data_IF_640357664060
#
_entry.id   IF_640357664060
#
_cell.length_a   1.000
_cell.length_b   1.000
_cell.length_c   1.000
_cell.angle_alpha   90.00
_cell.angle_beta   90.00
_cell.angle_gamma   90.00
#
_symmetry.space_group_name_H-M   'P 1'
#
loop_
_entity.id
_entity.type
_entity.pdbx_description
1 polymer ?
#
# COMPACT_ATOMS: atom_id res chain seq x y z
N UNK A 1 -17.59 -21.48 15.04
CA UNK A 1 -16.37 -22.59 15.37
C UNK A 1 -16.17 -20.99 16.54
N UNK A 2 -15.86 -20.68 18.22
CA UNK A 2 -15.81 -20.02 18.59
C UNK A 2 -14.65 -19.52 18.73
N UNK A 3 -14.27 -18.34 18.82
CA UNK A 3 -12.66 -17.65 18.45
C UNK A 3 -12.32 -17.59 20.00
N UNK A 4 -11.70 -19.06 20.15
CA UNK A 4 -10.82 -18.76 21.27
C UNK A 4 -9.50 -17.79 21.01
N UNK A 5 -9.98 -16.68 21.59
CA UNK A 5 -9.28 -15.05 22.12
C UNK A 5 -8.71 -15.12 23.47
N UNK A 6 -7.72 -15.62 23.73
CA UNK A 6 -7.13 -15.26 24.92
C UNK A 6 -7.73 -14.27 25.84
N UNK A 7 -8.65 -13.95 26.86
CA UNK A 7 -9.42 -12.80 27.07
C UNK A 7 -8.00 -12.51 27.81
N UNK A 8 -7.92 -10.76 27.86
CA UNK A 8 -6.68 -9.77 28.51
C UNK A 8 -5.60 -9.45 27.72
N UNK A 9 -5.34 -9.81 26.18
CA UNK A 9 -4.50 -9.18 25.46
C UNK A 9 -4.32 -7.29 24.85
N UNK A 10 -4.43 -6.64 26.03
CA UNK A 10 -4.44 -5.10 26.07
C UNK A 10 -3.32 -4.86 24.82
N UNK A 11 -4.17 -3.71 23.58
CA UNK A 11 -3.29 -4.09 22.39
C UNK A 11 -4.16 -2.62 22.00
N UNK A 12 -2.78 -1.31 21.37
CA UNK A 12 -3.30 -0.22 20.83
C UNK A 12 -3.47 -0.49 19.68
N UNK A 13 -4.47 0.81 18.77
CA UNK A 13 -4.33 1.08 17.56
C UNK A 13 -3.39 1.54 16.88
N UNK A 14 -2.39 1.30 15.65
CA UNK A 14 -1.19 2.04 14.84
C UNK A 14 -1.28 3.02 15.21
N UNK A 15 -2.18 3.78 14.79
CA UNK A 15 -2.14 5.54 14.99
C UNK A 15 -2.22 5.83 16.26
N UNK A 16 -3.04 5.58 17.47
CA UNK A 16 -2.88 6.00 18.45
C UNK A 16 -1.33 5.32 19.37
N UNK A 17 -0.94 4.14 18.67
CA UNK A 17 0.64 4.10 19.15
C UNK A 17 1.57 5.16 18.83
N UNK A 18 1.24 5.70 17.56
CA UNK A 18 2.32 6.34 16.83
C UNK A 18 1.98 7.90 17.03
N UNK A 19 1.13 8.28 17.55
CA UNK A 19 0.54 9.49 18.37
C UNK A 19 1.83 9.36 19.78
N UNK A 20 1.69 8.45 20.28
CA UNK A 20 2.74 8.06 21.37
C UNK A 20 3.84 8.25 21.21
N UNK A 21 4.57 7.63 20.00
CA UNK A 21 5.83 7.77 19.66
C UNK A 21 6.53 9.17 19.42
N UNK A 22 5.51 9.86 18.89
CA UNK A 22 5.60 11.20 18.28
C UNK A 22 5.70 12.44 19.98
N UNK A 23 5.60 11.54 20.94
CA UNK A 23 5.51 12.59 21.92
C UNK A 23 4.40 13.10 23.21
N UNK A 24 2.85 12.29 22.43
CA UNK A 24 2.02 12.40 22.73
C UNK A 24 1.91 12.04 24.61
N UNK A 25 1.48 13.08 25.21
CA UNK A 25 0.98 12.71 26.71
C UNK A 25 -0.05 11.89 26.98
N UNK A 26 0.16 11.22 27.64
CA UNK A 26 -1.30 9.80 27.91
C UNK A 26 -2.58 10.22 27.96
N UNK A 27 -2.82 11.30 28.72
CA UNK A 27 -4.28 12.15 29.14
C UNK A 27 -4.84 12.94 28.15
N UNK A 28 -3.63 13.36 27.63
CA UNK A 28 -4.12 14.69 26.38
C UNK A 28 -4.54 13.68 25.39
N UNK A 29 -3.43 12.54 25.13
CA UNK A 29 -3.88 11.12 24.02
C UNK A 29 -5.37 10.95 24.03
N UNK A 30 -5.66 10.21 25.27
CA UNK A 30 -7.12 9.73 25.27
C UNK A 30 -8.42 10.56 25.42
N UNK A 31 -7.70 12.07 25.73
CA UNK A 31 -8.75 12.67 25.98
C UNK A 31 -9.24 13.30 24.44
N UNK A 32 -8.52 13.49 24.09
CA UNK A 32 -8.22 13.99 22.12
C UNK A 32 -9.07 12.68 21.60
N UNK A 33 -8.54 11.48 21.86
CA UNK A 33 -9.17 10.15 20.95
C UNK A 33 -10.53 9.70 21.05
N UNK A 34 -11.05 9.79 22.59
CA UNK A 34 -12.61 10.31 23.26
C UNK A 34 -13.30 11.23 22.29
N UNK A 35 -12.37 12.28 21.98
CA UNK A 35 -13.70 13.89 21.54
C UNK A 35 -13.26 13.20 19.98
N UNK A 36 -12.83 12.18 19.49
CA UNK A 36 -12.74 11.78 17.77
C UNK A 36 -13.61 10.73 17.52
N UNK A 37 -14.56 10.12 18.95
CA UNK A 37 -15.52 9.06 18.30
C UNK A 37 -15.26 7.35 19.25
N UNK A 38 -14.12 7.54 20.12
CA UNK A 38 -13.99 6.27 20.91
C UNK A 38 -15.12 5.56 21.55
N UNK A 39 -15.56 4.69 21.53
CA UNK A 39 -16.67 4.25 22.18
C UNK A 39 -16.21 3.92 23.82
N UNK A 40 -16.94 3.55 24.29
CA UNK A 40 -16.84 3.91 25.59
C UNK A 40 -16.34 2.77 26.07
N UNK A 41 -16.14 1.73 25.28
CA UNK A 41 -15.80 0.37 25.41
C UNK A 41 -14.50 0.63 25.57
N UNK A 42 -13.83 1.05 23.99
CA UNK A 42 -12.50 1.03 23.34
C UNK A 42 -12.07 1.86 25.11
N UNK A 43 -12.15 3.08 25.23
CA UNK A 43 -11.85 3.95 26.45
C UNK A 43 -11.46 3.19 28.07
N UNK A 44 -12.60 2.15 28.35
CA UNK A 44 -12.27 1.16 29.30
C UNK A 44 -10.97 0.35 29.17
N UNK A 45 -11.03 -0.45 27.96
CA UNK A 45 -9.86 -0.90 27.23
C UNK A 45 -8.63 -0.24 27.52
N UNK A 46 -8.59 0.96 27.37
CA UNK A 46 -7.48 1.63 27.36
C UNK A 46 -6.53 1.88 28.29
N UNK A 47 -7.37 2.44 29.56
CA UNK A 47 -7.31 3.01 31.06
C UNK A 47 -6.24 1.95 31.31
N UNK A 48 -5.66 1.38 31.58
CA UNK A 48 -4.83 0.34 31.88
C UNK A 48 -3.30 0.58 31.59
N UNK A 49 -3.49 0.60 30.04
CA UNK A 49 -2.05 1.72 29.39
C UNK A 49 -1.43 3.05 30.54
N UNK A 50 -2.49 3.38 31.06
CA UNK A 50 -2.16 4.42 31.75
C UNK A 50 -0.53 4.35 32.74
N UNK A 51 -0.53 3.30 33.30
CA UNK A 51 0.79 3.02 34.05
C UNK A 51 1.96 2.83 32.97
N UNK A 52 1.86 2.18 31.93
CA UNK A 52 2.85 1.93 30.98
C UNK A 52 3.61 3.72 30.50
N UNK A 53 2.80 4.87 30.12
CA UNK A 53 3.10 5.84 29.67
C UNK A 53 3.13 7.06 30.35
N UNK A 54 2.80 6.72 31.88
CA UNK A 54 2.54 7.72 32.58
C UNK A 54 4.42 7.53 33.62
N UNK A 55 5.15 6.48 33.27
CA UNK A 55 5.91 6.60 34.61
C UNK A 55 7.17 6.42 33.55
N UNK A 56 8.22 6.89 34.36
CA UNK A 56 10.01 7.45 33.85
C UNK A 56 10.68 5.83 33.96
N UNK A 57 11.50 5.36 32.74
CA UNK A 57 12.08 6.27 31.78
C UNK A 57 11.09 5.84 30.16
N UNK A 58 10.80 7.38 29.29
CA UNK A 58 9.59 7.04 28.37
C UNK A 58 10.34 6.69 27.10
N UNK A 59 11.82 7.51 27.16
CA UNK A 59 12.92 7.71 25.90
C UNK A 59 14.21 7.27 26.17
N UNK A 60 14.95 7.56 25.74
CA UNK A 60 16.52 6.87 25.94
C UNK A 60 17.19 8.58 25.74
N UNK A 61 16.48 9.06 25.38
CA UNK A 61 17.14 10.36 25.35
C UNK A 61 16.40 11.84 25.49
N UNK A 62 15.58 11.80 26.65
CA UNK A 62 14.39 12.73 26.82
C UNK A 62 15.15 13.74 27.08
N UNK A 63 16.14 13.93 27.83
CA UNK A 63 17.43 15.23 27.98
C UNK A 63 18.14 15.82 27.05
N UNK A 64 18.62 14.69 25.84
CA UNK A 64 19.46 15.12 24.33
C UNK A 64 18.54 15.01 23.45
N UNK A 65 18.32 17.30 23.42
CA UNK A 65 17.88 17.32 22.47
C UNK A 65 17.66 16.95 20.77
N UNK A 66 19.17 17.22 20.79
CA UNK A 66 19.66 16.63 19.17
C UNK A 66 19.48 15.31 19.13
N UNK A 67 19.35 14.66 20.11
CA UNK A 67 18.88 12.36 19.95
C UNK A 67 17.99 12.68 20.14
N UNK A 68 16.81 13.13 20.70
CA UNK A 68 15.84 13.19 21.04
C UNK A 68 14.96 12.86 19.81
N UNK A 69 14.89 14.07 19.26
CA UNK A 69 14.37 14.12 17.52
C UNK A 69 14.71 12.71 17.00
N UNK A 70 16.35 12.12 16.87
CA UNK A 70 16.24 11.25 15.92
C UNK A 70 15.61 9.75 16.24
N UNK A 71 15.65 9.41 18.24
CA UNK A 71 15.06 9.08 18.29
C UNK A 71 13.51 8.52 18.22
N UNK A 72 12.85 9.48 18.00
CA UNK A 72 11.27 10.14 17.99
C UNK A 72 10.99 9.22 16.24
N UNK A 73 11.71 9.66 15.47
CA UNK A 73 12.15 9.25 13.83
C UNK A 73 12.57 8.15 13.62
N UNK A 74 13.69 7.29 14.46
CA UNK A 74 13.70 5.78 14.48
C UNK A 74 12.93 5.05 14.76
N UNK A 75 12.16 5.62 16.29
CA UNK A 75 11.01 4.55 16.72
C UNK A 75 9.44 4.46 15.74
N UNK A 76 9.24 5.75 15.05
CA UNK A 76 8.08 5.66 13.96
C UNK A 76 8.83 5.33 12.95
N UNK A 77 10.13 5.16 12.56
CA UNK A 77 10.28 4.39 11.06
C UNK A 77 10.54 2.98 11.35
N UNK A 78 10.53 2.50 12.74
CA UNK A 78 11.08 1.13 13.17
C UNK A 78 9.66 0.64 13.33
N UNK A 79 8.71 1.09 13.94
CA UNK A 79 7.45 0.97 13.57
C UNK A 79 6.80 0.31 12.32
N UNK A 80 6.66 1.33 11.43
CA UNK A 80 6.72 1.37 9.77
C UNK A 80 7.28 0.23 8.97
N UNK A 81 8.22 0.12 9.09
CA UNK A 81 9.72 -1.21 8.60
C UNK A 81 9.18 -2.21 9.44
N UNK A 82 9.04 -2.78 10.50
CA UNK A 82 7.82 -4.09 11.09
C UNK A 82 7.00 -4.31 10.27
N UNK A 83 5.80 -3.09 9.95
CA UNK A 83 4.66 -2.96 9.13
C UNK A 83 5.08 -3.48 7.76
N UNK A 84 5.84 -3.32 7.66
CA UNK A 84 6.45 -3.83 5.95
C UNK A 84 6.71 -5.12 5.70
N UNK A 85 7.68 -5.87 7.11
CA UNK A 85 7.97 -7.02 7.08
C UNK A 85 7.03 -8.01 7.34
N UNK A 86 5.85 -7.64 7.78
CA UNK A 86 4.95 -8.30 8.33
C UNK A 86 3.80 -8.54 7.13
N UNK A 87 3.76 -7.53 6.46
CA UNK A 87 2.90 -7.51 5.03
C UNK A 87 3.61 -7.87 4.08
N UNK A 88 5.17 -7.93 3.59
CA UNK A 88 5.91 -8.70 2.65
C UNK A 88 5.45 -10.39 3.25
N UNK A 89 5.73 -10.93 4.34
CA UNK A 89 5.58 -12.34 4.79
C UNK A 89 4.34 -12.50 4.43
N UNK A 90 3.26 -12.03 4.85
CA UNK A 90 1.78 -12.26 4.38
C UNK A 90 1.84 -12.29 3.22
N UNK A 91 2.01 -11.76 1.95
CA UNK A 91 1.91 -11.83 0.81
C UNK A 91 2.45 -12.42 0.08
N UNK A 92 4.14 -13.26 0.67
CA UNK A 92 5.09 -14.25 0.29
C UNK A 92 4.29 -15.48 0.52
N UNK A 93 3.37 -15.57 1.42
CA UNK A 93 2.60 -16.38 1.97
C UNK A 93 1.40 -17.29 1.31
N UNK A 94 0.74 -16.06 0.63
CA UNK A 94 0.03 -16.35 0.51
C UNK A 94 -0.99 -15.88 -1.01
N UNK A 95 0.05 -15.48 -1.61
CA UNK A 95 -0.40 -14.18 -2.89
C UNK A 95 -1.14 -13.70 -3.19
N UNK A 96 -1.68 -12.99 -2.10
CA UNK A 96 -2.92 -12.35 -2.60
C UNK A 96 -2.84 -10.95 -2.08
N UNK A 97 -3.12 -9.93 -2.33
CA UNK A 97 -3.27 -8.20 -1.14
C UNK A 97 -4.50 -8.52 -0.42
N UNK A 98 -4.33 -7.36 0.49
CA UNK A 98 -5.18 -7.73 1.86
C UNK A 98 -6.27 -6.46 1.12
N UNK A 99 -6.03 -5.30 0.72
CA UNK A 99 -6.95 -4.27 0.34
C UNK A 99 -7.71 -3.51 1.46
N UNK A 100 -7.46 -3.77 2.71
CA UNK A 100 -8.04 -3.43 3.98
C UNK A 100 -6.50 -2.99 5.05
N UNK A 101 -5.97 -2.67 4.22
CA UNK A 101 -4.62 -1.41 5.17
C UNK A 101 -4.95 -0.44 5.70
N UNK A 102 -5.18 -0.39 7.27
CA UNK A 102 -5.72 0.76 7.41
C UNK A 102 -4.86 0.93 9.18
N UNK A 103 -5.17 2.05 9.53
CA UNK A 103 -4.54 2.16 11.16
C UNK A 103 -5.47 1.16 12.06
N UNK A 104 -6.59 1.32 11.91
CA UNK A 104 -7.35 0.81 12.98
C UNK A 104 -7.64 -0.89 12.60
N UNK A 105 -7.29 -1.54 11.79
CA UNK A 105 -6.84 -3.17 11.44
C UNK A 105 -5.87 -3.17 11.97
N UNK A 106 -4.56 -2.41 12.46
CA UNK A 106 -3.39 -2.74 12.64
C UNK A 106 -3.62 -2.63 14.26
N UNK A 107 -3.25 -3.59 14.92
CA UNK A 107 -2.65 -3.85 16.62
C UNK A 107 -1.50 -3.60 16.90
N UNK A 108 -0.90 -3.37 17.99
CA UNK A 108 0.28 -2.97 18.77
C UNK A 108 -0.10 -3.79 20.23
N UNK A 109 0.58 -4.52 20.52
CA UNK A 109 1.28 -5.24 21.81
C UNK A 109 2.45 -4.92 22.56
N UNK A 110 2.26 -4.53 23.62
CA UNK A 110 3.44 -4.06 24.58
C UNK A 110 3.99 -5.13 25.21
N UNK A 111 5.29 -5.06 25.34
CA UNK A 111 5.82 -6.35 26.23
C UNK A 111 5.40 -5.47 27.85
N UNK A 112 4.90 -7.08 28.00
CA UNK A 112 4.03 -7.25 29.77
C UNK A 112 5.65 -7.07 30.60
N UNK A 113 6.63 -7.55 30.44
CA UNK A 113 7.83 -7.10 31.17
C UNK A 113 8.72 -6.18 30.62
N UNK A 114 8.14 -4.72 30.49
CA UNK A 114 9.89 -3.83 30.57
C UNK A 114 10.76 -4.09 30.96
N UNK A 115 11.81 -4.72 30.01
CA UNK A 115 13.17 -4.98 31.00
C UNK A 115 13.50 -3.39 32.01
N UNK A 116 13.92 -3.59 32.78
CA UNK A 116 13.90 -2.30 33.58
C UNK A 116 15.16 -1.09 33.14
N UNK A 117 15.62 -1.51 32.20
CA UNK A 117 16.66 -0.79 31.38
C UNK A 117 16.15 -0.35 30.07
N UNK A 118 15.40 -0.64 29.47
CA UNK A 118 14.41 -0.45 28.19
C UNK A 118 13.07 0.99 28.38
N UNK A 119 13.18 1.42 27.53
CA UNK A 119 12.06 2.55 27.82
C UNK A 119 10.89 1.99 26.67
N UNK A 120 9.62 1.84 27.47
CA UNK A 120 8.43 1.38 27.45
C UNK A 120 8.17 1.36 25.82
N UNK A 121 8.67 2.53 25.06
CA UNK A 121 8.22 3.23 23.58
C UNK A 121 8.91 2.07 22.47
N UNK A 122 10.35 1.50 23.32
CA UNK A 122 10.88 0.49 22.80
C UNK A 122 10.64 -0.77 22.08
N UNK A 123 9.29 -1.16 23.10
CA UNK A 123 9.32 -2.91 23.35
C UNK A 123 7.33 -2.90 22.66
N UNK A 124 7.21 -3.13 21.84
CA UNK A 124 6.21 -2.92 20.88
C UNK A 124 6.25 -4.07 20.02
N UNK A 125 5.04 -4.83 19.98
CA UNK A 125 5.06 -5.45 18.72
C UNK A 125 3.70 -5.58 17.92
N UNK A 126 4.01 -5.78 16.62
CA UNK A 126 2.46 -5.84 15.38
C UNK A 126 2.19 -6.69 15.81
N UNK A 127 0.67 -6.95 15.84
CA UNK A 127 -0.36 -8.00 15.92
C UNK A 127 -0.88 -7.44 14.61
N UNK A 128 -0.86 -8.42 13.39
CA UNK A 128 -1.56 -8.45 12.09
C UNK A 128 -2.67 -9.49 11.64
N UNK A 129 -3.30 -10.02 12.95
CA UNK A 129 -4.36 -10.57 13.34
C UNK A 129 -5.66 -10.43 12.64
N UNK A 130 -5.79 -9.13 12.47
CA UNK A 130 -6.87 -8.48 12.03
C UNK A 130 -7.05 -8.33 10.54
N UNK A 131 -5.73 -8.64 9.79
CA UNK A 131 -5.96 -8.44 8.32
C UNK A 131 -6.35 -9.42 7.74
N UNK A 132 -7.25 -9.01 6.72
CA UNK A 132 -7.73 -9.84 5.84
C UNK A 132 -7.25 -10.31 4.28
N UNK A 133 -7.09 -11.23 4.10
CA UNK A 133 -7.00 -11.13 2.56
C UNK A 133 -8.05 -11.21 1.70
N UNK A 134 -7.89 -10.32 0.60
CA UNK A 134 -8.85 -9.71 -0.19
C UNK A 134 -9.49 -11.17 -1.10
N UNK A 135 -10.87 -11.46 -1.11
CA UNK A 135 -11.43 -12.42 -1.18
C UNK A 135 -11.43 -12.34 -3.03
N UNK A 136 -11.10 -13.42 -3.74
CA UNK A 136 -10.84 -13.59 -4.65
C UNK A 136 -12.36 -13.51 -5.69
N UNK A 137 -12.27 -12.91 -6.97
CA UNK A 137 -13.61 -12.29 -7.48
C UNK A 137 -13.41 -13.45 -9.19
N UNK A 138 -14.40 -13.72 -9.42
CA UNK A 138 -14.38 -14.24 -10.41
C UNK A 138 -15.95 -13.57 -11.67
N UNK A 139 -15.40 -12.79 -12.99
CA UNK A 139 -16.48 -12.38 -12.84
C UNK A 139 -17.56 -13.49 -13.87
N UNK A 140 -19.27 -13.03 -13.58
CA UNK A 140 -20.02 -13.99 -14.28
C UNK A 140 -19.51 -14.39 -15.97
N UNK A 141 -19.71 -15.62 -16.22
CA UNK A 141 -19.11 -16.79 -17.67
C UNK A 141 -17.76 -16.12 -18.08
N UNK A 142 -16.73 -16.40 -16.82
CA UNK A 142 -15.40 -16.28 -17.32
C UNK A 142 -15.25 -17.55 -17.02
N UNK A 143 -13.93 -18.04 -18.21
CA UNK A 143 -13.97 -19.11 -18.43
C UNK A 143 -12.83 -19.93 -17.68
N UNK A 144 -12.91 -21.13 -17.15
CA UNK A 144 -12.07 -21.94 -15.80
C UNK A 144 -10.79 -21.69 -16.00
N UNK A 145 -10.22 -21.94 -17.10
CA UNK A 145 -9.00 -22.14 -17.39
C UNK A 145 -8.71 -20.64 -17.85
N UNK A 146 -9.43 -19.57 -17.78
CA UNK A 146 -8.35 -18.35 -17.80
C UNK A 146 -8.10 -17.59 -16.35
N UNK A 147 -6.49 -17.37 -17.08
CA UNK A 147 -5.52 -17.39 -15.68
C UNK A 147 -5.62 -16.11 -14.81
N UNK A 148 -6.87 -15.23 -14.71
CA UNK A 148 -7.07 -13.71 -14.29
C UNK A 148 -7.24 -14.27 -12.67
N UNK A 149 -6.51 -13.02 -11.79
CA UNK A 149 -6.49 -13.22 -10.27
C UNK A 149 -6.95 -11.56 -10.05
N UNK A 150 -8.26 -11.96 -10.27
CA UNK A 150 -9.23 -10.85 -9.38
C UNK A 150 -9.73 -10.90 -8.32
N UNK A 151 -9.60 -9.16 -7.64
CA UNK A 151 -10.12 -9.53 -6.04
C UNK A 151 -10.68 -8.38 -5.97
N UNK A 152 -12.00 -8.82 -4.63
CA UNK A 152 -12.91 -8.11 -4.58
C UNK A 152 -12.42 -6.79 -2.92
N UNK A 153 -12.86 -5.56 -3.53
CA UNK A 153 -12.57 -4.49 -2.97
C UNK A 153 -13.31 -4.78 -1.13
N UNK A 154 -12.61 -4.75 -0.04
CA UNK A 154 -13.16 -4.70 1.22
C UNK A 154 -14.38 -3.68 1.29
N UNK A 155 -15.52 -4.20 2.18
CA UNK A 155 -16.89 -2.94 2.08
C UNK A 155 -16.49 -1.88 3.06
N UNK A 156 -15.27 -1.81 4.12
CA UNK A 156 -15.24 -0.97 4.39
C UNK A 156 -13.85 -0.09 4.42
N UNK A 157 -13.50 -0.21 3.34
CA UNK A 157 -12.07 0.59 2.44
C UNK A 157 -12.47 1.75 2.82
N UNK A 158 -11.03 2.23 3.45
CA UNK A 158 -11.31 4.18 4.00
C UNK A 158 -11.00 4.59 2.85
N UNK A 159 -11.43 6.09 3.15
CA UNK A 159 -11.31 6.91 1.92
C UNK A 159 -10.00 7.55 1.99
N UNK A 160 -9.64 7.19 2.77
CA UNK A 160 -7.59 8.14 3.24
C UNK A 160 -6.46 7.17 2.82
N UNK A 161 -7.02 5.63 2.90
CA UNK A 161 -5.77 5.07 3.11
C UNK A 161 -6.23 3.62 2.07
N UNK A 162 -7.09 3.81 1.15
CA UNK A 162 -7.27 2.80 0.59
C UNK A 162 -6.85 3.59 -1.25
N UNK A 163 -6.45 2.91 -2.03
CA UNK A 163 -5.86 3.31 -3.09
C UNK A 163 -6.84 3.94 -3.89
N UNK A 164 -7.25 5.02 -4.83
CA UNK A 164 -8.34 5.57 -5.84
C UNK A 164 -8.84 4.76 -6.77
N UNK A 165 -8.08 3.36 -6.88
CA UNK A 165 -8.64 2.15 -7.73
C UNK A 165 -9.92 1.61 -7.00
N UNK A 166 -9.71 1.09 -6.07
CA UNK A 166 -10.24 0.51 -5.25
C UNK A 166 -11.86 2.32 -4.43
N UNK A 167 -11.52 2.78 -4.12
CA UNK A 167 -12.47 3.94 -4.17
C UNK A 167 -13.52 4.28 -5.04
N UNK A 168 -13.20 4.28 -6.48
CA UNK A 168 -13.54 5.47 -7.54
C UNK A 168 -14.17 4.76 -8.52
N UNK A 169 -13.96 3.26 -8.25
CA UNK A 169 -14.55 2.52 -9.38
C UNK A 169 -15.32 1.26 -9.04
N UNK A 170 -16.44 0.52 -9.11
CA UNK A 170 -17.04 -0.97 -9.08
C UNK A 170 -15.52 -2.08 -9.74
N UNK A 171 -15.74 -3.19 -9.77
CA UNK A 171 -14.69 -3.90 -10.25
C UNK A 171 -14.51 -4.15 -12.16
N UNK A 172 -15.69 -3.46 -12.20
CA UNK A 172 -16.90 -3.47 -13.84
C UNK A 172 -16.81 -2.08 -14.31
N UNK A 173 -15.87 -1.53 -15.28
CA UNK A 173 -16.64 -0.34 -15.82
C UNK A 173 -16.76 -1.08 -17.43
N UNK A 174 -18.29 -0.44 -17.75
CA UNK A 174 -18.42 -0.78 -19.24
C UNK A 174 -18.27 0.26 -19.93
N UNK A 175 -17.77 -0.06 -21.13
CA UNK A 175 -17.00 0.97 -22.42
C UNK A 175 -17.68 0.49 -23.83
N UNK A 176 -17.57 1.81 -24.88
CA UNK A 176 -17.41 1.14 -26.12
C UNK A 176 -16.89 1.60 -26.63
N UNK A 177 -16.04 0.38 -27.47
CA UNK A 177 -14.36 0.51 -28.09
C UNK A 177 -15.24 0.51 -29.71
N UNK A 178 -14.15 0.98 -30.70
CA UNK A 178 -13.63 -0.19 -31.64
C UNK A 178 -12.37 -0.98 -31.71
N UNK A 179 -13.04 -2.42 -32.36
CA UNK A 179 -11.86 -3.74 -32.26
C UNK A 179 -11.19 -3.67 -33.26
N UNK A 180 -10.12 -3.57 -33.27
CA UNK A 180 -8.89 -3.98 -34.87
C UNK A 180 -8.70 -5.59 -34.51
N UNK A 181 -8.86 -6.46 -35.19
CA UNK A 181 -8.45 -7.77 -34.77
C UNK A 181 -7.14 -7.03 -35.69
N UNK A 182 -6.07 -8.82 -35.05
CA UNK A 182 -4.87 -8.36 -35.52
C UNK A 182 -4.22 -9.66 -36.10
N UNK A 183 -4.75 -10.82 -35.41
CA UNK A 183 -4.65 -12.08 -35.09
C UNK A 183 -5.52 -12.82 -34.69
N UNK A 184 -6.05 -14.20 -35.58
CA UNK A 184 -6.89 -15.55 -35.14
C UNK A 184 -6.34 -16.72 -35.11
N UNK A 185 -6.48 -17.33 -34.31
CA UNK A 185 -5.67 -18.84 -34.08
C UNK A 185 -7.20 -19.93 -33.74
N UNK A 186 -7.05 -21.11 -34.42
CA UNK A 186 -7.73 -21.69 -33.50
C UNK A 186 -7.50 -22.35 -32.95
N UNK A 187 -7.56 -23.00 -31.24
CA UNK A 187 -6.95 -23.49 -30.75
C UNK A 187 -7.52 -25.29 -30.92
N UNK A 188 -6.53 -25.77 -30.58
CA UNK A 188 -6.06 -27.29 -30.75
C UNK A 188 -7.54 -28.18 -29.90
N UNK A 189 -8.00 -27.94 -29.08
CA UNK A 189 -8.26 -28.71 -27.96
C UNK A 189 -9.59 -28.17 -27.84
N UNK A 190 -10.28 -27.43 -28.64
CA UNK A 190 -11.76 -27.20 -28.91
C UNK A 190 -12.75 -28.48 -28.40
N UNK A 191 -13.45 -28.59 -27.71
CA UNK A 191 -14.90 -29.11 -27.89
C UNK A 191 -15.41 -29.66 -28.79
N UNK A 192 -15.78 -31.07 -29.38
CA UNK A 192 -16.51 -31.36 -30.54
C UNK A 192 -17.61 -30.57 -30.67
N UNK A 193 -17.83 -30.27 -31.71
CA UNK A 193 -18.82 -29.21 -32.41
C UNK A 193 -18.48 -28.08 -32.14
N UNK A 194 -17.53 -27.33 -31.46
CA UNK A 194 -17.68 -26.02 -30.75
C UNK A 194 -15.77 -25.70 -31.12
N UNK A 195 -15.23 -24.30 -31.26
CA UNK A 195 -14.30 -23.78 -31.95
C UNK A 195 -14.22 -22.53 -30.56
N UNK A 196 -13.59 -22.88 -29.94
CA UNK A 196 -12.35 -21.77 -29.67
C UNK A 196 -11.23 -21.15 -30.00
N UNK A 197 -10.91 -19.80 -29.65
CA UNK A 197 -9.96 -19.19 -30.72
C UNK A 197 -8.98 -18.05 -29.80
N UNK A 198 -7.82 -17.74 -30.11
CA UNK A 198 -7.34 -17.34 -29.28
C UNK A 198 -6.86 -15.73 -31.06
N UNK A 199 -7.23 -15.11 -29.91
CA UNK A 199 -7.46 -13.67 -30.68
C UNK A 199 -6.59 -12.31 -30.09
N UNK A 200 -5.64 -12.06 -30.94
CA UNK A 200 -4.94 -10.62 -30.32
C UNK A 200 -5.66 -9.32 -31.60
N UNK A 201 -6.18 -8.37 -30.28
CA UNK A 201 -6.72 -7.27 -30.88
C UNK A 201 -6.11 -5.89 -30.13
N UNK A 202 -6.54 -4.69 -31.03
CA UNK A 202 -7.01 -3.68 -30.37
C UNK A 202 -7.88 -2.63 -30.20
N UNK A 203 -7.92 -2.47 -29.01
CA UNK A 203 -9.14 -1.77 -28.39
C UNK A 203 -9.12 -0.02 -28.35
N UNK A 204 -9.83 0.69 -29.37
CA UNK A 204 -9.40 1.81 -29.71
C UNK A 204 -10.21 2.75 -29.18
N UNK A 205 -10.46 3.85 -27.88
CA UNK A 205 -11.86 4.97 -27.80
C UNK A 205 -11.12 5.77 -26.92
N UNK A 206 -11.46 6.66 -27.30
CA UNK A 206 -11.13 7.96 -26.29
C UNK A 206 -11.11 8.62 -24.98
N UNK A 207 -11.68 7.85 -24.45
CA UNK A 207 -11.73 7.16 -23.18
C UNK A 207 -10.57 5.98 -22.25
N UNK A 208 -10.02 5.36 -23.25
CA UNK A 208 -9.23 4.30 -23.45
C UNK A 208 -7.81 4.21 -23.38
N UNK A 209 -7.02 5.18 -22.62
CA UNK A 209 -5.85 4.86 -22.79
C UNK A 209 -5.14 3.80 -21.88
N UNK A 210 -3.81 3.45 -22.69
CA UNK A 210 -2.71 1.86 -22.23
C UNK A 210 -2.36 2.47 -20.91
N UNK A 211 -1.99 3.18 -20.64
CA UNK A 211 -1.45 3.62 -19.17
C UNK A 211 -2.23 3.79 -17.97
N UNK A 212 -3.40 3.28 -17.86
CA UNK A 212 -4.79 3.78 -17.22
C UNK A 212 -5.11 2.43 -16.77
N UNK A 213 -4.77 1.10 -17.14
CA UNK A 213 -4.79 -0.07 -17.43
C UNK A 213 -3.64 -1.66 -17.04
N UNK A 214 -3.95 -1.95 -16.19
CA UNK A 214 -3.03 -3.24 -16.13
C UNK A 214 -2.77 -4.05 -16.83
N UNK A 215 -1.55 -5.02 -16.53
CA UNK A 215 -1.59 -5.83 -16.99
C UNK A 215 -2.21 -7.23 -16.28
N UNK A 216 -2.64 -7.14 -15.46
CA UNK A 216 -3.79 -8.03 -14.83
C UNK A 216 -4.99 -7.49 -14.78
N UNK A 217 -5.86 -6.57 -15.50
CA UNK A 217 -6.61 -5.73 -16.32
C UNK A 217 -7.30 -6.95 -16.71
N UNK A 218 -8.59 -7.49 -16.72
CA UNK A 218 -9.26 -8.22 -18.04
C UNK A 218 -10.55 -7.74 -18.40
N UNK A 219 -10.33 -7.86 -19.99
CA UNK A 219 -11.49 -7.56 -20.53
C UNK A 219 -11.99 -8.43 -21.17
N UNK A 220 -13.58 -8.16 -20.90
CA UNK A 220 -14.24 -8.80 -22.02
C UNK A 220 -14.93 -8.65 -23.26
N UNK A 221 -14.77 -8.71 -24.01
CA UNK A 221 -15.34 -7.75 -25.71
C UNK A 221 -16.32 -8.79 -26.53
N UNK A 222 -17.42 -7.91 -26.97
CA UNK A 222 -17.98 -8.16 -27.44
C UNK A 222 -18.20 -7.80 -28.60
N UNK A 223 -17.87 -8.05 -29.73
CA UNK A 223 -17.66 -7.70 -31.43
C UNK A 223 -19.40 -8.02 -31.87
N UNK A 224 -19.65 -6.75 -32.42
CA UNK A 224 -21.32 -6.54 -33.34
C UNK A 224 -20.85 -7.48 -34.32
N UNK A 225 -21.49 -8.83 -34.28
CA UNK A 225 -21.50 -9.39 -35.97
C UNK A 225 -22.31 -9.98 -36.65
N UNK A 226 -23.40 -8.42 -37.21
CA UNK A 226 -24.30 -8.67 -37.79
C UNK A 226 -25.57 -8.69 -37.02
N UNK A 227 -27.32 -8.33 -37.48
CA UNK A 227 -28.02 -8.55 -36.62
C UNK A 227 -28.69 -9.56 -36.11
N UNK A 228 -28.61 -10.61 -36.58
CA UNK A 228 -29.27 -11.65 -36.33
C UNK A 228 -28.58 -13.25 -36.21
N UNK A 229 -27.54 -12.72 -35.44
CA UNK A 229 -26.19 -14.29 -35.10
C UNK A 229 -26.29 -13.96 -33.70
N UNK A 230 -25.74 -15.59 -33.31
CA UNK A 230 -24.91 -15.64 -31.94
C UNK A 230 -24.06 -14.60 -31.75
N UNK A 231 -23.50 -13.91 -30.76
CA UNK A 231 -23.09 -13.22 -29.66
C UNK A 231 -21.50 -14.17 -29.49
N UNK A 232 -20.44 -13.14 -30.29
CA UNK A 232 -19.00 -13.63 -30.06
C UNK A 232 -18.72 -13.13 -28.67
N UNK A 233 -17.85 -14.05 -27.98
CA UNK A 233 -17.29 -12.81 -27.20
C UNK A 233 -15.48 -13.56 -26.87
N UNK A 234 -15.07 -12.85 -26.26
CA UNK A 234 -13.55 -12.64 -26.06
C UNK A 234 -13.10 -12.29 -24.86
N UNK A 235 -12.66 -13.35 -24.42
CA UNK A 235 -11.90 -12.73 -22.79
C UNK A 235 -10.45 -12.30 -23.06
N UNK A 236 -10.19 -11.34 -22.62
CA UNK A 236 -8.81 -10.95 -22.80
C UNK A 236 -7.88 -10.52 -21.80
N UNK A 237 -6.71 -10.33 -21.70
CA UNK A 237 -5.48 -9.57 -21.09
C UNK A 237 -4.99 -8.60 -21.72
N UNK A 238 -4.43 -7.14 -20.94
CA UNK A 238 -4.10 -6.34 -21.46
C UNK A 238 -2.65 -7.25 -21.69
N UNK A 239 -1.90 -6.54 -23.25
CA UNK A 239 -0.05 -7.33 -23.65
C UNK A 239 0.23 -5.91 -23.68
N UNK A 240 -0.10 -5.15 -23.51
CA UNK A 240 0.70 -3.74 -23.80
C UNK A 240 -0.17 -2.30 -24.25
N UNK A 241 -0.05 -1.33 -23.73
CA UNK A 241 -0.05 0.19 -24.55
C UNK A 241 0.62 0.33 -26.10
N UNK A 242 -0.57 1.07 -26.46
CA UNK A 242 -0.48 1.39 -27.83
C UNK A 242 -0.46 3.04 -27.87
N UNK A 243 -0.39 3.92 -29.12
CA UNK A 243 -0.35 5.15 -28.66
C UNK A 243 -2.16 5.34 -28.71
N UNK A 244 -2.81 4.71 -29.73
CA UNK A 244 -4.40 4.99 -29.29
C UNK A 244 -4.86 3.32 -28.51
N UNK A 245 -5.40 3.72 -27.57
CA UNK A 245 -5.70 2.59 -26.66
C UNK A 245 -5.14 1.43 -26.52
N UNK A 246 -5.41 0.33 -26.07
CA UNK A 246 -5.12 -0.93 -25.67
C UNK A 246 -4.98 -2.05 -26.44
N UNK A 247 -3.63 -2.81 -26.10
CA UNK A 247 -3.35 -4.12 -26.94
C UNK A 247 -3.94 -5.21 -26.25
N UNK A 248 -4.40 -5.98 -26.82
CA UNK A 248 -4.96 -6.99 -25.75
C UNK A 248 -4.80 -9.16 -26.89
N UNK A 249 -4.43 -9.69 -25.44
CA UNK A 249 -4.40 -10.80 -26.05
C UNK A 249 -5.26 -11.73 -25.07
N UNK A 250 -5.82 -12.51 -25.56
CA UNK A 250 -7.00 -13.74 -25.33
C UNK A 250 -7.92 -14.69 -25.84
N UNK A 251 -8.72 -15.28 -25.48
CA UNK A 251 -9.70 -16.23 -26.17
C UNK A 251 -10.82 -15.89 -26.14
N UNK A 252 -11.62 -16.46 -26.95
CA UNK A 252 -13.06 -16.97 -27.43
C UNK A 252 -13.85 -17.59 -26.32
N UNK A 253 -14.89 -17.72 -26.20
CA UNK A 253 -15.92 -18.02 -25.31
C UNK A 253 -15.75 -19.25 -26.19
N UNK A 254 -16.07 -20.38 -25.86
CA UNK A 254 -16.92 -21.65 -27.22
C UNK A 254 -18.05 -21.39 -28.43
N UNK A 255 -17.28 -21.08 -29.77
CA UNK A 255 -18.91 -20.65 -30.51
C UNK A 255 -19.14 -22.08 -31.63
N UNK A 256 -20.16 -21.49 -32.56
CA UNK A 256 -20.56 -22.93 -33.31
C UNK A 256 -19.10 -22.11 -34.62
N UNK A 257 -18.81 -23.12 -35.55
CA UNK A 257 -18.11 -22.76 -36.24
C UNK A 257 -18.70 -22.03 -37.36
N UNK A 258 -19.84 -21.86 -37.61
CA UNK A 258 -20.39 -20.77 -38.80
C UNK A 258 -20.39 -19.24 -37.89
N UNK A 259 -20.50 -19.23 -36.79
CA UNK A 259 -19.66 -17.57 -35.67
C UNK A 259 -18.48 -17.62 -36.23
N UNK A 260 -17.52 -18.47 -36.02
CA UNK A 260 -15.84 -18.30 -36.23
C UNK A 260 -15.52 -18.08 -37.47
N UNK A 261 -16.35 -19.09 -38.89
CA UNK A 261 -16.00 -18.58 -39.77
C UNK A 261 -16.34 -17.22 -40.44
N UNK A 262 -17.71 -16.88 -39.62
CA UNK A 262 -18.02 -15.34 -39.99
C UNK A 262 -17.13 -14.20 -39.18
N UNK A 263 -16.61 -14.69 -37.99
CA UNK A 263 -15.42 -13.97 -37.40
C UNK A 263 -14.72 -13.31 -38.28
N UNK A 264 -13.64 -15.07 -38.59
CA UNK A 264 -12.45 -14.88 -39.26
C UNK A 264 -12.19 -14.45 -40.94
N UNK A 265 -14.00 -14.04 -41.42
CA UNK A 265 -14.03 -12.88 -42.28
C UNK A 265 -14.28 -11.84 -42.08
N UNK A 266 -14.75 -11.47 -41.32
CA UNK A 266 -14.82 -10.12 -40.62
C UNK A 266 -13.40 -9.26 -39.92
N UNK A 267 -12.50 -10.62 -40.01
CA UNK A 267 -11.48 -10.01 -38.85
C UNK A 267 -10.32 -8.94 -39.95
N UNK A 268 -10.66 -8.80 -41.26
CA UNK A 268 -9.82 -7.49 -41.53
C UNK A 268 -11.05 -6.36 -41.63
N UNK A 269 -11.83 -6.39 -41.42
CA UNK A 269 -12.87 -5.12 -41.11
C UNK A 269 -12.75 -4.59 -39.41
N UNK A 270 -13.29 -3.47 -39.39
CA UNK A 270 -13.54 -2.56 -38.16
C UNK A 270 -14.65 -3.36 -37.21
N UNK A 271 -14.19 -3.48 -36.10
CA UNK A 271 -15.47 -3.73 -35.57
C UNK A 271 -15.75 -2.35 -34.60
N UNK A 272 -16.44 -1.58 -35.23
CA UNK A 272 -17.32 -0.47 -34.39
C UNK A 272 -17.75 -0.53 -33.74
N UNK A 273 -17.95 -0.16 -32.35
CA UNK A 273 -19.17 -0.24 -31.31
C UNK A 273 -19.18 -1.28 -30.54
N UNK A 274 -18.11 -2.06 -30.54
CA UNK A 274 -17.84 -3.07 -29.57
C UNK A 274 -18.04 -2.92 -28.06
N UNK A 275 -18.93 -3.89 -28.08
CA UNK A 275 -19.18 -3.64 -25.97
C UNK A 275 -18.20 -4.26 -25.30
N UNK A 276 -17.31 -3.23 -24.31
CA UNK A 276 -16.37 -3.85 -23.59
C UNK A 276 -16.71 -3.63 -21.97
N UNK A 277 -16.75 -5.07 -21.11
CA UNK A 277 -16.43 -4.45 -19.70
C UNK A 277 -14.82 -4.94 -19.45
N UNK A 278 -14.59 -4.44 -18.31
CA UNK A 278 -13.12 -4.10 -18.18
C UNK A 278 -13.26 -4.68 -16.30
N UNK A 279 -12.85 -5.42 -15.83
CA UNK A 279 -12.61 -6.00 -14.42
C UNK A 279 -11.38 -5.45 -14.38
N UNK A 280 -11.16 -4.24 -13.70
CA UNK A 280 -10.09 -3.67 -12.80
C UNK A 280 -9.33 -4.63 -11.51
N UNK A 281 -7.87 -5.22 -12.05
CA UNK A 281 -7.11 -5.68 -10.98
C UNK A 281 -7.07 -5.17 -9.91
N UNK A 282 -7.18 -5.40 -8.57
CA UNK A 282 -7.01 -5.08 -7.39
C UNK A 282 -5.83 -5.85 -7.33
N UNK A 283 -4.09 -5.07 -7.18
CA UNK A 283 -3.11 -6.21 -6.57
C UNK A 283 -2.22 -5.71 -5.39
N UNK A 284 -1.26 -6.14 -5.30
CA UNK A 284 -0.20 -5.59 -4.30
C UNK A 284 0.24 -4.02 -4.47
N UNK A 285 0.23 -3.32 -5.62
CA UNK A 285 0.09 -1.59 -5.38
C UNK A 285 -1.00 -1.20 -5.35
N UNK A 286 -2.01 -1.47 -4.61
CA UNK A 286 -3.22 -1.18 -3.86
C UNK A 286 -2.46 -0.76 -2.38
N UNK A 287 -2.15 -2.29 -2.04
CA UNK A 287 -1.53 -2.66 -1.00
C UNK A 287 -0.17 -1.54 -0.26
N UNK A 288 0.43 -1.25 -1.39
CA UNK A 288 1.96 -0.21 -1.39
C UNK A 288 1.15 1.15 -1.05
N UNK A 289 -0.03 1.71 -1.50
CA UNK A 289 -0.64 2.35 -1.79
C UNK A 289 -0.92 2.91 0.21
N UNK A 290 -1.56 1.88 0.02
CA UNK A 290 -1.82 2.37 1.49
C UNK A 290 -1.02 2.39 2.51
N UNK A 291 -0.01 1.55 2.93
CA UNK A 291 1.24 1.36 3.50
C UNK A 291 1.96 3.14 3.39
N UNK A 292 2.44 3.24 2.14
CA UNK A 292 2.78 5.11 2.17
C UNK A 292 1.72 5.82 2.71
N UNK A 293 0.45 5.74 2.87
CA UNK A 293 -0.18 6.58 3.49
C UNK A 293 -0.46 6.28 4.96
N UNK A 294 -0.12 5.52 5.20
CA UNK A 294 -0.33 5.10 6.86
C UNK A 294 1.28 5.09 7.01
N UNK A 295 2.53 5.50 6.27
CA UNK A 295 4.14 6.58 6.43
C UNK A 295 3.71 7.67 6.62
N UNK A 296 2.71 8.64 5.54
CA UNK A 296 2.50 9.84 5.72
C UNK A 296 1.94 10.08 7.19
N UNK A 297 0.90 9.25 7.47
CA UNK A 297 0.34 9.21 9.15
C UNK A 297 1.43 9.21 10.06
N UNK A 298 1.86 8.55 10.16
CA UNK A 298 3.29 8.04 11.35
C UNK A 298 4.23 8.71 10.90
N UNK A 299 4.43 10.22 10.19
CA UNK A 299 5.68 11.12 9.99
C UNK A 299 5.12 12.43 10.41
N UNK A 300 3.61 12.64 9.82
CA UNK A 300 3.18 13.80 9.83
C UNK A 300 1.86 14.34 10.48
N UNK A 301 1.04 13.02 11.08
CA UNK A 301 0.04 13.53 11.91
C UNK A 301 0.58 13.73 13.36
N UNK A 302 -0.01 14.84 13.89
CA UNK A 302 0.20 15.09 15.41
C UNK A 302 -1.29 16.10 15.67
N UNK A 303 -0.97 16.86 16.86
CA UNK A 303 -1.87 17.49 17.63
C UNK A 303 -2.62 18.61 17.01
N UNK A 304 -2.11 19.20 16.10
CA UNK A 304 -2.56 20.44 15.22
C UNK A 304 -2.31 20.11 13.60
N UNK A 305 -2.54 19.05 13.37
CA UNK A 305 -2.90 18.37 11.63
C UNK A 305 -3.25 17.03 11.85
N UNK A 306 -4.65 17.17 11.62
CA UNK A 306 -4.91 15.62 11.11
C UNK A 306 -4.96 15.19 9.69
N UNK A 307 -5.44 13.66 9.42
CA UNK A 307 -5.04 13.24 8.36
C UNK A 307 -5.43 13.66 6.99
N UNK A 308 -6.28 14.14 6.96
CA UNK A 308 -7.09 14.88 5.98
C UNK A 308 -6.61 15.71 5.41
N UNK A 309 -5.46 17.01 6.33
CA UNK A 309 -4.95 17.77 5.90
C UNK A 309 -3.62 17.37 5.59
N UNK A 310 -2.93 16.41 5.52
CA UNK A 310 -1.76 15.55 5.47
C UNK A 310 -2.17 15.17 4.14
N UNK A 311 -3.31 14.30 3.76
CA UNK A 311 -3.42 13.85 2.64
C UNK A 311 -3.59 15.05 1.60
N UNK A 312 -4.17 15.54 1.83
CA UNK A 312 -4.29 17.25 0.65
C UNK A 312 -2.96 17.37 0.19
N UNK A 313 -2.28 17.50 1.09
CA UNK A 313 -0.88 17.94 1.07
C UNK A 313 -0.15 17.03 0.16
N UNK A 314 0.20 15.76 0.54
CA UNK A 314 0.41 14.59 0.04
C UNK A 314 -0.17 14.42 -1.38
N UNK A 315 -1.20 14.45 -1.70
CA UNK A 315 -1.91 14.41 -3.01
C UNK A 315 -1.37 15.81 -3.87
N UNK A 316 -1.62 17.00 -3.44
CA UNK A 316 -0.98 18.07 -4.51
C UNK A 316 0.32 18.02 -4.54
N UNK A 317 1.17 17.67 -3.77
CA UNK A 317 2.89 17.50 -3.89
C UNK A 317 2.85 15.83 -4.69
N UNK A 318 2.17 15.04 -4.85
CA UNK A 318 2.21 13.84 -5.61
C UNK A 318 1.69 14.26 -7.18
N UNK A 319 0.70 15.11 -7.08
CA UNK A 319 0.04 15.29 -8.60
C UNK A 319 1.85 16.38 -8.93
N UNK A 320 2.03 16.92 -8.08
CA UNK A 320 3.65 17.88 -8.62
C UNK A 320 4.51 17.33 -8.93
N UNK A 321 5.08 16.50 -8.03
CA UNK A 321 6.22 15.47 -8.70
C UNK A 321 5.82 14.41 -9.84
N UNK A 322 4.83 14.66 -10.03
CA UNK A 322 4.48 13.28 -11.23
C UNK A 322 4.75 11.90 -11.27
N UNK A 323 5.00 10.91 -12.13
CA UNK A 323 5.37 9.98 -11.70
C UNK A 323 6.60 9.06 -11.60
N UNK A 324 6.32 8.66 -10.32
CA UNK A 324 7.80 8.09 -9.63
C UNK A 324 7.76 6.27 -10.11
N UNK A 325 8.96 6.07 -10.29
CA UNK A 325 9.51 4.67 -10.29
C UNK A 325 10.02 4.25 -8.95
N UNK A 326 9.23 2.42 -9.10
CA UNK A 326 9.84 1.88 -7.77
C UNK A 326 11.40 1.47 -7.46
N UNK A 327 12.09 1.76 -8.40
CA UNK A 327 13.42 1.31 -8.59
C UNK A 327 13.80 2.66 -9.13
N UNK A 328 14.74 3.15 -8.37
CA UNK A 328 14.75 4.93 -8.68
C UNK A 328 16.52 4.55 -9.09
N UNK A 329 16.68 4.97 -10.28
CA UNK A 329 18.81 5.22 -10.62
C UNK A 329 18.74 6.58 -9.47
N UNK A 330 20.39 6.23 -9.16
CA UNK A 330 20.80 7.46 -8.10
C UNK A 330 20.54 8.65 -8.74
N UNK A 331 20.90 9.41 -10.15
CA UNK A 331 20.41 10.15 -10.88
C UNK A 331 18.66 11.07 -10.52
N UNK A 332 17.72 9.95 -11.41
CA UNK A 332 16.55 10.02 -10.87
C UNK A 332 16.34 10.29 -9.23
N UNK A 333 16.63 9.73 -8.53
CA UNK A 333 17.00 9.95 -6.98
C UNK A 333 17.57 11.59 -6.56
N UNK A 334 18.72 11.58 -7.00
CA UNK A 334 19.06 12.93 -6.89
C UNK A 334 18.06 14.31 -7.33
N UNK A 335 17.58 14.05 -8.23
CA UNK A 335 16.55 14.46 -9.19
C UNK A 335 15.54 15.20 -8.81
N UNK A 336 14.86 13.84 -8.27
CA UNK A 336 13.58 14.45 -7.56
C UNK A 336 13.84 14.67 -5.35
N UNK A 337 15.00 14.28 -5.39
CA UNK A 337 15.11 14.87 -3.89
C UNK A 337 14.83 16.83 -3.92
N UNK A 338 15.53 16.86 -5.18
CA UNK A 338 15.70 18.28 -5.73
C UNK A 338 13.99 19.36 -5.60
N UNK A 339 13.59 18.50 -6.08
CA UNK A 339 12.37 18.78 -6.76
C UNK A 339 11.38 18.43 -5.24
N UNK A 340 11.39 17.83 -4.42
CA UNK A 340 10.96 17.52 -3.31
C UNK A 340 11.19 18.67 -2.33
N UNK A 341 12.46 18.70 -1.91
CA UNK A 341 12.55 20.38 -0.96
C UNK A 341 11.88 21.51 -1.64
N UNK A 342 11.74 21.47 -3.04
CA UNK A 342 11.23 22.72 -3.56
C UNK A 342 9.61 22.81 -2.75
N UNK A 343 9.23 21.45 -2.56
CA UNK A 343 7.97 21.66 -3.01
C UNK A 343 7.47 21.52 -1.17
N UNK A 344 8.48 21.02 -0.67
CA UNK A 344 8.50 21.16 1.30
C UNK A 344 8.40 22.62 1.51
N UNK A 345 9.29 23.47 0.73
CA UNK A 345 9.44 24.94 1.37
C UNK A 345 7.58 25.45 0.54
N UNK A 346 7.04 24.81 0.06
CA UNK A 346 6.23 25.34 -0.64
C UNK A 346 4.42 25.17 0.45
N UNK A 347 4.50 23.74 0.56
CA UNK A 347 3.77 23.06 1.44
C UNK A 347 3.50 23.45 2.77
N UNK A 348 4.57 24.24 3.07
CA UNK A 348 5.34 24.86 4.55
C UNK A 348 5.21 23.77 5.55
N UNK A 349 4.35 24.19 7.23
CA UNK A 349 4.89 22.87 8.09
C UNK A 349 3.89 21.93 8.24
N UNK A 350 3.07 21.32 6.97
CA UNK A 350 2.51 20.13 7.10
C UNK A 350 3.69 19.37 6.69
N UNK A 351 4.55 19.33 5.35
CA UNK A 351 5.69 18.59 5.36
C UNK A 351 6.96 18.44 5.54
N UNK A 352 6.59 19.71 6.75
CA UNK A 352 8.44 19.68 7.59
C UNK A 352 8.79 18.77 8.52
N UNK A 353 9.67 18.47 8.81
CA UNK A 353 10.26 17.79 10.04
C UNK A 353 10.08 17.54 11.84
N UNK A 354 9.19 19.02 11.93
CA UNK A 354 8.26 19.44 12.88
C UNK A 354 7.53 18.30 13.17
N UNK A 355 6.45 18.06 12.11
CA UNK A 355 5.45 17.14 12.04
C UNK A 355 5.93 15.99 12.73
N UNK A 356 6.91 15.73 13.17
CA UNK A 356 7.66 13.84 13.73
C UNK A 356 6.99 13.98 15.23
N UNK A 357 7.31 15.53 16.20
CA UNK A 357 6.59 15.66 17.29
C UNK A 357 5.14 15.42 17.29
N UNK A 358 4.29 15.20 18.10
CA UNK A 358 3.31 15.12 18.47
C UNK A 358 2.48 16.47 19.02
N UNK A 359 3.40 17.22 19.97
CA UNK A 359 3.40 18.34 20.95
C UNK A 359 3.94 19.63 20.05
N UNK A 360 3.32 20.89 20.18
CA UNK A 360 3.89 21.92 19.67
C UNK A 360 4.69 22.45 20.60
N UNK A 361 5.58 22.26 22.13
CA UNK A 361 6.26 22.43 22.52
C UNK A 361 7.98 21.63 21.93
N UNK A 362 7.87 20.33 21.59
CA UNK A 362 9.03 19.61 20.79
C UNK A 362 9.06 20.42 19.37
N UNK A 363 7.99 20.79 18.80
CA UNK A 363 8.02 21.37 17.59
C UNK A 363 8.89 22.64 16.97
N UNK A 364 8.96 23.30 18.51
CA UNK A 364 9.57 24.49 18.42
C UNK A 364 10.88 24.30 19.12
N UNK A 365 11.52 23.43 19.48
CA UNK A 365 12.79 23.35 20.04
C UNK A 365 13.21 22.25 19.25
N UNK A 366 12.71 21.26 19.02
CA UNK A 366 13.49 19.57 18.88
C UNK A 366 13.41 19.09 17.30
N UNK A 367 13.22 19.97 16.08
CA UNK A 367 13.32 19.22 14.86
C UNK A 367 14.90 19.37 13.84
N UNK A 368 15.77 20.70 14.51
CA UNK A 368 16.85 20.70 13.56
C UNK A 368 17.47 19.52 13.35
N UNK A 369 18.03 18.48 14.49
CA UNK A 369 18.94 18.04 14.43
C UNK A 369 18.70 16.86 13.42
N UNK A 370 17.25 16.51 13.20
CA UNK A 370 16.96 15.61 12.16
C UNK A 370 17.90 15.77 10.25
N UNK A 371 18.47 15.22 9.79
CA UNK A 371 19.07 15.50 8.97
C UNK A 371 18.43 16.11 7.21
N UNK A 372 18.44 16.83 7.10
CA UNK A 372 17.51 16.79 5.83
C UNK A 372 16.93 15.89 4.70
N UNK A 373 18.34 14.99 4.45
CA UNK A 373 18.64 14.16 3.81
C UNK A 373 17.47 12.69 4.15
N UNK A 374 17.64 12.39 5.50
CA UNK A 374 16.97 11.43 5.95
C UNK A 374 15.72 11.67 5.80
N UNK A 375 15.36 12.98 6.25
CA UNK A 375 13.52 13.66 6.04
C UNK A 375 13.20 13.49 5.09
N UNK A 376 13.74 13.84 3.57
CA UNK A 376 13.51 13.65 2.27
C UNK A 376 13.19 12.48 1.70
N UNK A 377 14.32 11.42 1.96
CA UNK A 377 14.17 10.14 1.63
C UNK A 377 13.26 9.36 2.33
N UNK A 378 12.85 9.36 3.38
CA UNK A 378 11.60 9.17 4.37
C UNK A 378 10.38 9.58 3.21
N UNK A 379 10.22 10.67 3.23
CA UNK A 379 9.04 11.18 2.29
C UNK A 379 8.74 10.64 0.99
N UNK A 380 10.15 10.45 0.21
CA UNK A 380 10.47 9.73 -1.10
C UNK A 380 9.59 8.26 -1.32
N UNK A 381 10.18 7.79 -0.06
CA UNK A 381 9.43 6.50 -0.16
C UNK A 381 8.16 6.17 0.09
N UNK A 382 7.48 7.22 0.62
CA UNK A 382 5.65 7.71 0.95
C UNK A 382 5.36 8.05 -0.67
N UNK A 383 5.80 8.48 -1.14
CA UNK A 383 5.58 9.12 -2.51
C UNK A 383 5.78 7.96 -3.50
N UNK A 384 6.56 7.03 -3.51
CA UNK A 384 7.03 5.83 -4.62
C UNK A 384 5.74 4.93 -3.97
N UNK A 385 5.36 4.83 -2.90
CA UNK A 385 4.43 3.85 -2.23
C UNK A 385 2.86 4.11 -3.02
N UNK A 386 2.80 5.58 -3.04
CA UNK A 386 1.48 5.86 -3.10
C UNK A 386 1.18 6.46 -4.58
N UNK A 387 2.18 6.58 -5.24
CA UNK A 387 2.10 6.73 -7.10
C UNK A 387 2.85 5.47 -7.93
N UNK A 388 2.64 4.63 -7.29
CA UNK A 388 3.49 2.78 -7.65
C UNK A 388 2.59 2.82 -9.13
N UNK A 389 2.93 3.00 -10.58
CA UNK A 389 2.50 2.28 -11.52
C UNK A 389 1.48 1.06 -11.46
N UNK A 390 0.59 1.08 -12.52
CA UNK A 390 -0.48 0.08 -12.55
C UNK A 390 0.52 -0.97 -13.43
N UNK A 391 1.83 -0.33 -14.39
CA UNK A 391 2.03 -1.44 -15.26
C UNK A 391 3.46 -1.92 -14.75
N UNK A 392 3.34 -2.77 -14.00
CA UNK A 392 4.52 -3.70 -13.15
C UNK A 392 3.55 -5.23 -14.09
N UNK A 393 4.87 -5.47 -14.29
CA UNK A 393 4.61 -7.14 -14.37
C UNK A 393 4.37 -7.99 -13.87
N UNK A 394 3.57 -9.03 -13.87
CA UNK A 394 2.87 -9.57 -12.93
C UNK A 394 4.17 -10.71 -12.09
N UNK A 395 4.80 -10.98 -13.17
CA UNK A 395 6.03 -11.87 -12.37
C UNK A 395 7.18 -10.50 -11.88
N UNK A 396 7.04 -9.36 -11.36
CA UNK A 396 7.60 -8.57 -10.99
C UNK A 396 7.04 -8.30 -9.37
N UNK A 397 5.50 -8.57 -9.58
CA UNK A 397 4.62 -7.79 -7.76
C UNK A 397 5.26 -8.84 -6.85
N UNK A 398 5.69 -9.88 -7.07
CA UNK A 398 6.63 -10.41 -5.57
C UNK A 398 7.54 -9.42 -5.17
N UNK A 399 8.39 -8.99 -5.91
CA UNK A 399 9.56 -8.50 -5.85
C UNK A 399 9.44 -6.97 -5.16
N UNK A 400 7.94 -6.26 -5.32
CA UNK A 400 7.60 -4.71 -5.11
C UNK A 400 7.81 -4.66 -3.52
N UNK A 401 7.18 -5.94 -2.71
CA UNK A 401 7.10 -5.64 -1.29
C UNK A 401 8.32 -5.72 -0.81
N UNK A 402 9.44 -6.69 -1.02
CA UNK A 402 10.46 -7.01 -0.41
C UNK A 402 11.63 -5.91 -0.75
N UNK A 403 11.93 -5.27 -2.11
CA UNK A 403 12.29 -3.90 -2.44
C UNK A 403 11.88 -3.00 -1.76
N UNK A 404 10.64 -2.82 -0.91
CA UNK A 404 10.34 -1.47 0.08
C UNK A 404 10.70 -1.90 1.11
N UNK A 405 10.49 -3.38 1.58
CA UNK A 405 10.98 -3.43 2.77
C UNK A 405 12.79 -3.17 3.06
N UNK A 406 13.51 -3.80 1.69
CA UNK A 406 14.74 -3.48 1.95
C UNK A 406 14.93 -1.72 1.65
N UNK A 407 14.13 -1.37 1.56
CA UNK A 407 14.47 0.24 1.43
C UNK A 407 14.10 1.02 2.71
N UNK A 408 13.04 0.40 3.53
CA UNK A 408 12.99 1.03 4.94
C UNK A 408 14.14 0.39 5.65
N UNK A 409 14.51 -1.30 5.79
CA UNK A 409 15.51 -1.64 6.61
C UNK A 409 16.69 -0.27 6.22
N UNK A 410 17.35 -0.60 5.02
CA UNK A 410 18.46 0.66 4.73
C UNK A 410 18.11 2.16 5.25
N UNK A 411 17.28 3.01 5.13
CA UNK A 411 16.84 4.11 5.38
C UNK A 411 16.87 3.96 7.28
N UNK A 412 16.55 2.63 7.91
CA UNK A 412 16.49 2.57 9.04
C UNK A 412 17.68 2.42 9.87
N UNK A 413 18.81 1.66 8.98
CA UNK A 413 19.75 1.68 9.08
C UNK A 413 21.09 3.06 9.54
N UNK A 414 20.02 3.62 8.48
CA UNK A 414 21.04 4.82 8.47
C UNK A 414 20.43 5.71 9.94
N UNK A 415 19.35 5.88 10.01
CA UNK A 415 18.96 7.15 11.03
C UNK A 415 19.32 6.49 12.23
N UNK A 416 19.34 4.80 12.48
CA UNK A 416 19.86 4.31 13.55
C UNK A 416 21.67 4.94 13.61
N UNK A 417 22.51 4.57 12.90
CA UNK A 417 23.55 5.15 12.67
C UNK A 417 23.82 6.99 13.11
N UNK A 418 22.76 7.64 12.25
CA UNK A 418 22.92 8.82 13.16
C UNK A 418 22.63 9.41 14.82
N UNK A 419 21.54 8.50 15.22
CA UNK A 419 21.00 8.00 16.62
C UNK A 419 21.92 8.15 17.35
N UNK A 420 22.87 6.93 17.22
CA UNK A 420 23.82 6.35 18.11
C UNK A 420 25.08 6.79 17.56
N UNK A 421 25.13 7.55 16.35
CA UNK A 421 26.57 7.78 16.48
C UNK A 421 27.89 6.65 15.86
N UNK A 422 28.85 6.77 15.21
CA UNK A 422 29.81 5.97 15.00
C UNK A 422 30.79 5.83 16.02
N UNK A 423 30.53 6.15 17.38
CA UNK A 423 31.99 6.11 18.55
C UNK A 423 31.25 4.71 19.23
N UNK A 424 32.31 4.45 19.46
CA UNK A 424 32.12 2.67 20.26
C UNK A 424 31.61 2.74 21.56
N UNK A 425 31.14 3.46 22.40
CA UNK A 425 30.24 3.44 22.91
C UNK A 425 28.98 4.02 23.41
N UNK A 426 28.24 4.16 21.96
CA UNK A 426 27.15 4.03 21.33
C UNK A 426 26.67 2.85 20.72
N UNK A 427 27.61 2.21 20.54
CA UNK A 427 27.89 0.58 19.74
C UNK A 427 27.94 -0.06 20.68
N UNK A 428 27.98 -0.38 21.83
CA UNK A 428 27.58 -0.89 23.09
C UNK A 428 26.50 -1.16 23.86
N UNK A 429 25.64 0.36 23.98
CA UNK A 429 24.53 0.61 23.67
C UNK A 429 23.50 -0.04 22.82
N UNK A 430 24.21 0.14 22.01
CA UNK A 430 23.16 -0.72 20.49
C UNK A 430 23.32 -2.35 20.71
N UNK A 431 24.62 -2.70 20.98
CA UNK A 431 24.99 -4.25 20.70
C UNK A 431 23.67 -4.62 21.84
N UNK A 432 23.71 -4.31 22.82
CA UNK A 432 22.66 -4.09 24.42
C UNK A 432 21.29 -4.56 23.70
N UNK A 433 20.83 -3.41 23.11
CA UNK A 433 19.52 -2.90 22.97
C UNK A 433 19.07 -4.29 21.84
N UNK A 434 19.54 -4.41 20.78
CA UNK A 434 19.84 -5.21 20.12
C UNK A 434 19.61 -6.85 19.57
N UNK A 435 20.38 -6.95 20.91
CA UNK A 435 20.47 -8.57 21.67
C UNK A 435 19.52 -8.77 22.67
N UNK A 436 18.78 -7.78 23.54
CA UNK A 436 17.62 -7.59 24.22
C UNK A 436 16.56 -7.84 23.13
N UNK A 437 16.16 -6.85 22.28
CA UNK A 437 15.33 -7.25 20.82
C UNK A 437 14.85 -8.42 20.40
N UNK A 438 16.55 -9.05 19.80
CA UNK A 438 16.14 -10.49 19.74
C UNK A 438 15.58 -11.69 20.37
N UNK A 439 16.52 -11.69 21.62
CA UNK A 439 15.77 -12.50 22.76
C UNK A 439 14.53 -12.46 23.17
N UNK A 440 13.55 -11.48 22.84
CA UNK A 440 12.40 -10.59 23.47
C UNK A 440 11.94 -11.77 21.76
N UNK A 441 12.11 -11.13 20.89
CA UNK A 441 11.59 -12.35 19.53
C UNK A 441 11.44 -13.99 19.49
N UNK A 442 12.42 -14.25 20.24
CA UNK A 442 12.71 -15.38 20.21
C UNK A 442 12.05 -16.50 21.11
N UNK A 443 11.85 -15.59 22.27
CA UNK A 443 10.83 -16.29 23.51
C UNK A 443 9.62 -15.91 22.96
N UNK A 444 8.96 -15.18 22.21
CA UNK A 444 7.53 -14.97 21.53
C UNK A 444 7.44 -16.34 20.59
N UNK A 445 8.36 -16.87 19.85
CA UNK A 445 8.29 -17.78 18.49
C UNK A 445 8.06 -19.35 19.43
N UNK A 446 8.80 -19.47 20.11
CA UNK A 446 8.66 -20.43 20.75
C UNK A 446 7.38 -20.98 22.07
#
# INVERSE_FOLDING_TARGET
MDDERLPGQMSLQYDEFSDLLGGAVWEEALDRWSRSGFSIARQQTLRPFASYFSSSPQFLFSEDRQRYSLEVLWLKWNLFTGLCRRIQGIHQAHQRPLLNLQPAHLRLTMAAATEPFLPVRWGFSLDTSNLQLADRFTPPGMPADFPAQLFSPPPDAHPLYSAPLVRRQGLEQEETATLLVRSTERMRDSPPGEIRGIVQAQLVSDRLKGADYSLGDLFLVAPHLSEEGESLRIWASKRGSAERGVLLEGVTEPVSPAVWEGFEKARQKVFARSEVMIYKSLHIPCDLYSLGMILFRTLLVNDRQEMEGVYEAVDRTAGQLGPISLSLENQEKQFLSRRLRFYLRKEGEILSKKAIFHRQQERENGCDAIPDDLWIEALLIGFRLIQNRVEVPLDQLGGLMAGVTADAERLGGRIKLELFGSRERNREILEACDLIRKELSEVRNG
#
